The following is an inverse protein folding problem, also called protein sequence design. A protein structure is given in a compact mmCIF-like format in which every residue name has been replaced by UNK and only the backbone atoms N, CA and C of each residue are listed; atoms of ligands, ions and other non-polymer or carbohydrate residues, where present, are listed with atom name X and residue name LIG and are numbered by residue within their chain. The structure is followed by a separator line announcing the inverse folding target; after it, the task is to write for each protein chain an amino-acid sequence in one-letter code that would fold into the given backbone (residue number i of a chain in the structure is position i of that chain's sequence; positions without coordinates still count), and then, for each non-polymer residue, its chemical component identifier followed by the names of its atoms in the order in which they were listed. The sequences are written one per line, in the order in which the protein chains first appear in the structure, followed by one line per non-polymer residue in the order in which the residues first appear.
data_IF_774644519872
#
_entry.id   IF_774644519872
#
_cell.length_a   1.000
_cell.length_b   1.000
_cell.length_c   1.000
_cell.angle_alpha   90.00
_cell.angle_beta   90.00
_cell.angle_gamma   90.00
#
_symmetry.space_group_name_H-M   'P 1'
#
loop_
_entity.id
_entity.type
_entity.pdbx_description
1 polymer ?
#
# COMPACT_ATOMS: atom_id res chain seq x y z
N UNK A 1 10.13 -0.85 0.42
CA UNK A 1 9.41 -2.03 0.54
C UNK A 1 9.85 -3.86 1.15
N UNK A 2 10.46 -3.30 2.08
CA UNK A 2 10.99 -4.51 2.67
C UNK A 2 9.68 -4.71 4.12
N UNK A 3 8.63 -3.50 4.25
CA UNK A 3 7.09 -4.27 4.59
C UNK A 3 6.00 -4.63 3.85
N UNK A 4 6.10 -4.95 2.43
CA UNK A 4 5.71 -5.97 1.46
C UNK A 4 6.19 -7.26 1.41
N UNK A 5 7.66 -7.42 1.24
CA UNK A 5 7.89 -8.67 1.47
C UNK A 5 7.98 -9.51 2.53
N UNK A 6 8.95 -8.85 3.02
CA UNK A 6 9.55 -9.51 3.98
C UNK A 6 8.54 -9.72 5.48
N UNK A 7 7.76 -8.67 6.33
CA UNK A 7 7.22 -8.23 6.96
C UNK A 7 6.12 -9.25 6.71
N UNK A 8 5.44 -8.91 5.33
CA UNK A 8 4.41 -9.60 5.81
C UNK A 8 3.88 -10.76 5.41
N UNK A 9 5.45 -11.66 5.33
CA UNK A 9 5.70 -12.76 4.73
C UNK A 9 5.95 -13.51 5.91
N UNK A 10 6.47 -12.58 6.95
CA UNK A 10 7.46 -13.41 8.16
C UNK A 10 5.62 -13.21 9.19
N UNK A 11 4.75 -12.34 8.97
CA UNK A 11 3.59 -12.52 9.76
C UNK A 11 2.74 -13.64 8.92
N UNK A 12 2.68 -13.69 7.73
CA UNK A 12 1.39 -15.16 7.48
C UNK A 12 2.25 -16.27 7.62
N UNK A 13 3.37 -16.25 7.98
CA UNK A 13 4.27 -17.43 8.40
C UNK A 13 4.29 -18.12 9.82
N UNK A 14 3.91 -16.55 10.75
CA UNK A 14 3.61 -16.77 12.13
C UNK A 14 2.19 -16.98 12.46
N UNK A 15 1.00 -16.69 11.71
CA UNK A 15 -0.14 -16.58 11.99
C UNK A 15 -1.09 -17.85 10.93
N UNK A 16 0.37 -18.57 10.49
CA UNK A 16 -0.18 -19.84 9.45
C UNK A 16 -1.38 -18.84 8.52
N UNK A 17 -1.17 -17.89 8.07
CA UNK A 17 -2.22 -17.52 7.04
C UNK A 17 -1.67 -18.24 5.92
N UNK A 18 -3.30 -18.32 5.39
CA UNK A 18 -2.86 -18.41 3.85
C UNK A 18 -3.20 -17.21 2.52
N UNK A 19 -3.43 -16.27 3.27
CA UNK A 19 -3.53 -14.79 2.42
C UNK A 19 -3.37 -13.33 2.87
N UNK A 20 -2.92 -12.62 2.54
CA UNK A 20 -2.40 -11.20 2.96
C UNK A 20 -2.59 -10.60 1.97
N UNK A 21 -3.24 -8.91 2.69
CA UNK A 21 -3.49 -7.94 2.53
C UNK A 21 -2.59 -7.14 2.48
N UNK A 22 -1.91 -6.40 1.53
CA UNK A 22 -0.75 -4.61 1.63
C UNK A 22 -1.54 -3.77 1.54
N UNK A 23 -1.86 -2.94 2.62
CA UNK A 23 -2.18 -1.66 2.27
C UNK A 23 -1.20 -0.67 1.81
N UNK A 24 -1.67 0.52 1.19
CA UNK A 24 -1.05 1.72 1.03
C UNK A 24 -1.83 2.81 0.96
N UNK A 25 -1.48 3.87 1.81
CA UNK A 25 -2.09 5.02 2.10
C UNK A 25 -0.96 6.12 1.55
N UNK A 26 -1.18 7.19 0.51
CA UNK A 26 -0.45 7.85 -0.50
C UNK A 26 -1.19 9.72 -0.06
N UNK A 27 -0.46 10.06 0.46
CA UNK A 27 -1.03 11.21 0.89
C UNK A 27 -0.37 12.74 -0.22
N UNK A 28 0.59 12.08 -1.21
CA UNK A 28 0.92 12.99 -2.03
C UNK A 28 1.14 12.25 -3.61
N UNK A 29 1.24 12.79 -4.92
CA UNK A 29 1.54 12.36 -6.03
C UNK A 29 2.37 11.40 -6.69
N UNK A 30 2.95 10.65 -5.65
CA UNK A 30 4.05 9.35 -5.70
C UNK A 30 3.02 8.16 -6.02
N UNK A 31 1.76 8.32 -5.95
CA UNK A 31 1.35 6.84 -6.26
C UNK A 31 1.55 5.85 -7.97
N UNK A 32 1.84 6.52 -8.73
CA UNK A 32 3.07 6.08 -9.96
C UNK A 32 4.33 5.78 -9.83
N UNK A 33 5.03 6.44 -8.92
CA UNK A 33 6.04 6.02 -8.34
C UNK A 33 6.15 4.39 -7.71
N UNK A 34 5.25 4.42 -6.92
CA UNK A 34 5.41 3.47 -5.64
C UNK A 34 4.59 2.54 -6.36
N UNK A 35 3.83 2.28 -7.14
CA UNK A 35 3.01 1.11 -7.82
C UNK A 35 4.31 0.68 -9.14
N UNK A 36 4.91 1.24 -9.75
CA UNK A 36 6.17 0.80 -10.47
C UNK A 36 7.42 0.19 -9.73
N UNK A 37 7.65 0.24 -8.17
CA UNK A 37 8.55 -0.16 -7.45
C UNK A 37 7.71 -1.44 -6.94
N UNK A 38 6.49 -1.58 -6.67
CA UNK A 38 6.20 -2.97 -6.19
C UNK A 38 5.74 -3.51 -7.43
N UNK A 39 6.38 -3.42 -8.39
CA UNK A 39 5.47 -4.01 -9.71
C UNK A 39 6.89 -4.75 -10.06
N UNK A 40 8.17 -3.97 -9.62
CA UNK A 40 9.56 -5.00 -9.82
C UNK A 40 9.64 -5.62 -8.94
N UNK A 41 9.25 -5.36 -7.69
CA UNK A 41 9.45 -6.64 -6.47
C UNK A 41 8.74 -7.67 -6.73
N UNK A 42 7.04 -7.72 -7.40
CA UNK A 42 6.43 -8.20 -7.16
C UNK A 42 6.94 -9.46 -8.18
N UNK A 43 7.50 -8.68 -9.82
CA UNK A 43 8.14 -9.83 -10.64
C UNK A 43 9.59 -10.38 -9.86
N UNK A 44 10.12 -9.91 -9.18
CA UNK A 44 11.50 -10.96 -8.46
C UNK A 44 10.47 -11.60 -7.53
N UNK A 45 9.81 -11.67 -7.19
CA UNK A 45 9.04 -12.40 -5.89
C UNK A 45 8.34 -13.52 -6.91
N UNK A 46 7.57 -13.15 -8.14
CA UNK A 46 7.16 -14.40 -8.98
C UNK A 46 8.16 -15.02 -9.75
N UNK A 47 9.42 -14.74 -10.00
CA UNK A 47 10.63 -15.33 -10.56
C UNK A 47 11.05 -15.84 -9.50
N UNK A 48 10.98 -16.07 -8.15
CA UNK A 48 11.59 -16.54 -7.11
C UNK A 48 10.38 -17.54 -6.44
N UNK A 49 8.94 -17.44 -7.18
CA UNK A 49 7.69 -18.71 -6.69
C UNK A 49 7.21 -18.08 -5.11
N UNK A 50 7.70 -16.80 -4.99
CA UNK A 50 6.58 -16.28 -3.47
C UNK A 50 5.58 -15.89 -3.76
N UNK A 51 5.07 -15.71 -2.66
CA UNK A 51 3.59 -15.75 -2.04
C UNK A 51 2.95 -14.14 -2.83
N UNK A 52 2.88 -13.53 -3.28
CA UNK A 52 2.14 -12.53 -4.10
C UNK A 52 1.40 -11.96 -2.91
N UNK A 53 1.45 -11.11 -1.92
CA UNK A 53 -0.21 -10.06 -1.88
C UNK A 53 -1.33 -9.10 -2.22
N UNK A 54 -2.17 -9.60 -1.59
CA UNK A 54 -3.03 -8.82 -2.43
C UNK A 54 -2.66 -6.86 -2.67
N UNK A 55 -2.59 -5.83 -2.91
CA UNK A 55 -2.33 -4.78 -2.61
C UNK A 55 -3.29 -3.71 -2.88
N UNK A 56 -3.66 -2.86 -1.57
CA UNK A 56 -4.86 -2.26 -1.66
C UNK A 56 -4.44 -0.67 -1.61
N UNK A 57 -4.50 0.00 -2.99
CA UNK A 57 -4.07 1.69 -2.79
C UNK A 57 -5.14 2.53 -2.15
N UNK A 58 -5.34 3.13 -0.91
CA UNK A 58 -5.67 3.85 -0.34
C UNK A 58 -5.61 5.87 -1.04
N UNK A 59 -6.59 6.81 -1.31
CA UNK A 59 -5.98 8.09 -1.64
C UNK A 59 -6.16 8.90 0.13
N UNK A 60 -5.00 9.10 0.43
CA UNK A 60 -4.90 9.72 2.15
C UNK A 60 -4.40 10.86 1.14
N UNK A 61 -5.25 11.69 0.39
CA UNK A 61 -4.91 13.25 0.42
C UNK A 61 -6.30 14.01 0.62
N UNK A 62 -5.89 14.71 1.61
CA UNK A 62 -7.51 15.47 2.14
C UNK A 62 -8.18 15.86 1.17
N UNK A 63 -9.51 15.24 1.05
CA UNK A 63 -10.66 15.50 0.36
C UNK A 63 -11.53 16.10 0.79
N UNK A 64 -11.92 17.44 0.21
CA UNK A 64 -12.72 18.08 0.29
C UNK A 64 -14.17 17.49 1.41
N UNK A 65 -14.62 17.44 2.45
CA UNK A 65 -15.89 16.73 2.88
C UNK A 65 -17.20 17.16 1.87
N UNK A 66 -17.62 15.87 1.68
CA UNK A 66 -19.08 15.96 0.58
C UNK A 66 -19.85 17.08 1.69
N UNK A 67 -19.97 17.16 2.99
CA UNK A 67 -20.89 18.04 4.02
C UNK A 67 -20.49 19.63 4.17
N UNK A 68 -18.98 19.57 3.96
CA UNK A 68 -18.76 21.03 3.75
C UNK A 68 -17.31 21.69 2.94
N UNK A 69 -17.85 21.42 1.70
CA UNK A 69 -16.60 21.70 0.54
C UNK A 69 -15.81 23.16 0.61
N UNK A 70 -16.08 24.18 1.33
CA UNK A 70 -15.71 25.31 1.86
C UNK A 70 -14.81 25.50 3.10
N UNK A 71 -14.59 24.33 3.43
CA UNK A 71 -13.95 24.15 4.70
C UNK A 71 -12.36 24.46 4.45
N UNK A 72 -12.37 25.83 4.84
CA UNK A 72 -10.53 25.99 4.23
C UNK A 72 -9.95 25.84 5.84
N UNK A 73 -8.73 24.76 6.23
CA UNK A 73 -8.32 24.22 7.23
C UNK A 73 -7.96 25.72 7.63
N UNK A 74 -8.07 25.94 8.80
CA UNK A 74 -7.09 27.33 10.10
C UNK A 74 -6.12 27.13 9.60
N UNK A 75 -5.17 27.86 9.33
CA UNK A 75 -3.61 27.91 9.53
C UNK A 75 -3.67 28.43 10.88
N UNK A 76 -2.49 27.39 11.58
CA UNK A 76 -1.96 27.53 12.70
C UNK A 76 -0.58 28.62 13.32
#
# INVERSE_FOLDING_TARGET
MHGYRTQLAAYMKAEQATSGIFMVIVEDDSIESIKAQLNEVKKDMIDKGEYIPKVIFINGKHQPSASAPSYKNPTL
#
